data_IF_757544371956
#
_entry.id   IF_757544371956
#
_cell.length_a   1.000
_cell.length_b   1.000
_cell.length_c   1.000
_cell.angle_alpha   90.00
_cell.angle_beta   90.00
_cell.angle_gamma   90.00
#
_symmetry.space_group_name_H-M   'P 1'
#
loop_
_entity.id
_entity.type
_entity.pdbx_description
1 polymer ?
#
# COMPACT_ATOMS: atom_id res chain seq x y z
N UNK A 1 6.84 -10.69 -16.54
CA UNK A 1 7.12 -10.85 -14.94
C UNK A 1 6.06 -11.31 -14.39
N UNK A 2 5.65 -11.22 -13.07
CA UNK A 2 5.13 -12.24 -12.07
C UNK A 2 3.58 -12.63 -13.06
N UNK A 3 2.98 -11.15 -13.22
CA UNK A 3 1.70 -11.73 -14.02
C UNK A 3 1.80 -12.59 -15.20
N UNK A 4 2.77 -12.38 -16.30
CA UNK A 4 3.07 -13.24 -17.20
C UNK A 4 3.21 -14.78 -16.75
N UNK A 5 4.23 -15.01 -15.45
CA UNK A 5 4.65 -15.80 -14.93
C UNK A 5 3.66 -16.81 -14.86
N UNK A 6 1.98 -16.29 -14.19
CA UNK A 6 0.82 -16.28 -13.66
C UNK A 6 0.43 -17.17 -14.69
N UNK A 7 0.24 -16.59 -15.87
CA UNK A 7 -0.53 -16.59 -16.73
C UNK A 7 -0.30 -17.69 -17.70
N UNK A 8 1.52 -18.14 -18.10
CA UNK A 8 2.02 -19.06 -18.65
C UNK A 8 1.58 -20.47 -17.79
N UNK A 9 2.26 -20.11 -16.25
CA UNK A 9 1.62 -21.02 -15.84
C UNK A 9 -0.18 -22.17 -15.67
N UNK A 10 -0.95 -20.64 -15.43
CA UNK A 10 -2.39 -21.17 -15.37
C UNK A 10 -2.84 -22.13 -16.85
N UNK A 11 -2.13 -21.22 -17.96
CA UNK A 11 -1.87 -22.12 -19.39
C UNK A 11 -1.69 -23.45 -19.73
N UNK A 12 -0.32 -23.45 -19.01
CA UNK A 12 0.17 -25.07 -18.76
C UNK A 12 -0.70 -26.32 -18.29
N UNK A 13 -1.51 -25.47 -17.15
CA UNK A 13 -2.60 -26.59 -16.52
C UNK A 13 -3.46 -27.04 -17.35
N UNK A 14 -4.09 -26.28 -18.34
CA UNK A 14 -5.40 -26.52 -18.92
C UNK A 14 -4.66 -27.30 -20.05
N UNK A 15 -3.27 -27.52 -20.16
CA UNK A 15 -2.74 -28.49 -21.32
C UNK A 15 -2.66 -29.84 -20.80
N UNK A 16 -2.07 -30.48 -19.37
CA UNK A 16 -1.61 -31.57 -19.00
C UNK A 16 -2.79 -31.97 -17.91
N UNK A 17 -3.41 -32.96 -17.33
CA UNK A 17 -3.96 -33.64 -16.55
C UNK A 17 -3.47 -33.52 -15.02
N UNK A 18 -3.82 -33.08 -14.34
CA UNK A 18 -3.66 -33.91 -13.06
C UNK A 18 -2.49 -34.01 -12.61
N UNK A 19 -1.13 -33.04 -12.72
CA UNK A 19 0.03 -32.87 -11.90
C UNK A 19 0.01 -32.51 -10.12
N UNK A 20 0.25 -33.20 -9.05
CA UNK A 20 -0.32 -33.07 -8.09
C UNK A 20 0.41 -32.44 -7.49
N UNK A 21 1.50 -32.30 -8.06
CA UNK A 21 2.89 -31.61 -7.22
C UNK A 21 3.08 -29.76 -7.96
N UNK A 22 2.28 -29.69 -8.90
CA UNK A 22 1.95 -28.23 -9.14
C UNK A 22 1.86 -26.98 -7.95
N UNK A 23 2.16 -25.78 -8.05
CA UNK A 23 2.42 -24.92 -6.74
C UNK A 23 0.68 -24.31 -7.44
N UNK A 24 0.00 -24.23 -6.13
CA UNK A 24 -1.85 -23.98 -6.41
C UNK A 24 -1.30 -22.61 -6.29
N UNK A 25 -1.58 -21.49 -7.29
CA UNK A 25 -1.63 -20.32 -7.79
C UNK A 25 -3.38 -19.39 -7.30
N UNK A 26 -2.73 -18.25 -6.59
CA UNK A 26 -4.12 -17.17 -6.69
C UNK A 26 -4.68 -17.05 -7.72
N UNK A 27 -6.11 -17.39 -8.28
CA UNK A 27 -6.56 -16.52 -9.69
C UNK A 27 -6.25 -15.81 -10.08
N UNK A 28 -6.08 -15.23 -11.14
CA UNK A 28 -6.18 -14.08 -11.71
C UNK A 28 -7.30 -13.00 -11.42
N UNK A 29 -8.35 -13.47 -11.53
CA UNK A 29 -9.40 -12.89 -11.33
C UNK A 29 -9.68 -12.44 -9.45
N UNK A 30 -9.37 -12.86 -8.59
CA UNK A 30 -8.55 -12.90 -7.33
C UNK A 30 -7.99 -11.22 -6.93
N UNK A 31 -6.98 -11.06 -7.84
CA UNK A 31 -5.66 -10.45 -8.01
C UNK A 31 -6.48 -9.41 -8.95
N UNK A 32 -7.03 -9.14 -9.85
CA UNK A 32 -7.74 -7.93 -10.36
C UNK A 32 -8.80 -7.24 -9.31
N UNK A 33 -9.80 -8.27 -8.56
CA UNK A 33 -10.35 -7.97 -7.65
C UNK A 33 -10.10 -6.81 -6.76
N UNK A 34 -8.75 -7.57 -6.32
CA UNK A 34 -7.69 -6.62 -5.28
C UNK A 34 -7.48 -5.68 -5.55
N UNK A 35 -6.84 -5.38 -6.80
CA UNK A 35 -6.43 -4.34 -7.65
C UNK A 35 -7.87 -3.01 -8.03
N UNK A 36 -8.73 -3.92 -8.32
CA UNK A 36 -10.15 -2.89 -8.19
C UNK A 36 -9.98 -2.52 -6.63
N UNK A 37 -10.49 -3.09 -6.18
CA UNK A 37 -10.59 -2.28 -4.27
C UNK A 37 -9.39 -1.53 -4.20
N UNK A 38 -8.39 -1.78 -3.75
CA UNK A 38 -7.29 -1.10 -3.80
C UNK A 38 -7.00 0.33 -4.25
N UNK A 39 -7.64 0.51 -5.75
CA UNK A 39 -6.97 1.47 -6.74
C UNK A 39 -8.93 2.43 -7.00
N UNK A 40 -9.78 1.49 -6.61
CA UNK A 40 -11.04 2.46 -6.58
C UNK A 40 -11.44 2.97 -8.15
N UNK A 41 -10.64 1.78 -8.82
CA UNK A 41 -10.96 1.68 -10.34
C UNK A 41 -11.33 0.93 -10.75
N UNK A 42 -11.98 0.58 -11.80
CA UNK A 42 -12.37 -0.19 -12.92
C UNK A 42 -11.44 -0.55 -14.23
N UNK A 43 -10.48 -0.78 -13.42
CA UNK A 43 -9.02 -1.33 -14.93
C UNK A 43 -9.16 -2.76 -14.31
N UNK A 44 -9.56 -3.07 -15.74
CA UNK A 44 -8.85 -4.55 -15.88
C UNK A 44 -8.10 -5.10 -16.03
N UNK A 45 -7.23 -6.04 -15.25
CA UNK A 45 -6.05 -6.58 -15.97
C UNK A 45 -6.24 -7.24 -17.29
N UNK A 46 -5.32 -7.23 -18.50
CA UNK A 46 -5.09 -8.45 -19.53
C UNK A 46 -4.11 -8.54 -19.80
N UNK A 47 -3.93 -10.14 -19.52
CA UNK A 47 -2.71 -10.81 -20.06
C UNK A 47 -2.85 -11.76 -20.76
N UNK A 48 -2.23 -11.31 -21.39
CA UNK A 48 -1.85 -12.22 -23.08
C UNK A 48 -0.19 -12.61 -23.36
N UNK A 49 -0.01 -13.51 -24.69
CA UNK A 49 1.11 -13.84 -24.55
C UNK A 49 2.58 -12.84 -25.65
N UNK A 50 1.76 -11.42 -25.75
CA UNK A 50 1.69 -10.02 -25.78
C UNK A 50 2.49 -9.27 -24.74
N UNK A 51 2.17 -9.96 -23.48
CA UNK A 51 2.40 -8.94 -22.17
C UNK A 51 1.17 -8.70 -21.61
N UNK A 52 1.28 -7.86 -20.59
CA UNK A 52 0.26 -7.28 -19.83
C UNK A 52 0.00 -6.05 -20.24
N UNK A 53 -1.36 -5.73 -20.44
CA UNK A 53 -2.05 -4.70 -20.76
C UNK A 53 -3.34 -4.33 -19.00
N UNK A 54 -3.22 -2.97 -19.82
CA UNK A 54 -4.46 -2.34 -18.38
C UNK A 54 -5.78 -1.73 -19.21
N UNK A 55 -7.08 -2.02 -18.93
CA UNK A 55 -7.94 -1.36 -19.84
C UNK A 55 -8.86 -0.84 -18.81
N UNK A 56 -8.78 0.52 -19.16
CA UNK A 56 -9.94 1.87 -18.24
C UNK A 56 -10.65 2.28 -19.48
N UNK A 57 -11.94 2.62 -18.52
CA UNK A 57 -12.69 3.19 -19.59
C UNK A 57 -13.22 2.81 -20.99
N UNK A 58 -12.52 1.27 -21.33
CA UNK A 58 -12.70 1.20 -23.10
C UNK A 58 -11.40 1.50 -23.46
N UNK A 59 -10.12 1.65 -23.25
CA UNK A 59 -8.84 1.82 -23.41
C UNK A 59 -8.09 1.18 -23.02
N UNK A 60 -7.13 0.83 -24.01
CA UNK A 60 -5.70 -0.13 -23.71
C UNK A 60 -4.83 0.63 -23.13
N UNK A 61 -3.91 0.65 -22.02
CA UNK A 61 -2.74 1.15 -21.72
C UNK A 61 -1.57 0.19 -21.25
N UNK A 62 -0.56 0.97 -21.67
CA UNK A 62 0.72 -0.38 -21.48
C UNK A 62 0.57 0.32 -19.59
N UNK A 63 1.66 -0.76 -18.87
CA UNK A 63 2.21 -0.29 -17.69
C UNK A 63 2.75 0.82 -17.58
N UNK A 64 3.54 1.69 -18.26
CA UNK A 64 4.60 2.75 -18.63
C UNK A 64 3.37 3.70 -18.73
N UNK A 65 1.70 3.71 -19.20
CA UNK A 65 1.26 4.79 -19.24
C UNK A 65 0.07 5.35 -17.98
N UNK A 66 0.16 4.16 -17.44
CA UNK A 66 -0.63 4.57 -15.77
C UNK A 66 0.36 5.26 -15.06
N UNK A 67 -0.31 6.05 -13.87
CA UNK A 67 0.09 7.40 -13.23
C UNK A 67 1.04 6.23 -12.28
N UNK A 68 2.58 7.22 -11.38
CA UNK A 68 2.87 6.25 -10.77
C UNK A 68 2.26 6.21 -9.41
N UNK A 69 1.39 6.26 -8.71
CA UNK A 69 0.71 5.80 -7.70
C UNK A 69 0.12 4.37 -7.97
N UNK A 70 -0.57 4.53 -9.31
CA UNK A 70 -0.89 3.03 -10.02
C UNK A 70 0.22 1.68 -10.00
N UNK A 71 0.95 2.44 -10.74
CA UNK A 71 2.34 1.83 -10.89
C UNK A 71 3.03 1.32 -9.46
N UNK A 72 3.17 1.64 -8.72
CA UNK A 72 3.56 1.51 -6.89
C UNK A 72 2.98 -0.01 -6.62
N UNK A 73 1.54 0.70 -6.55
CA UNK A 73 0.90 -0.28 -5.77
C UNK A 73 0.54 -1.85 -6.15
N UNK A 74 0.41 -1.80 -7.65
CA UNK A 74 0.66 -2.91 -9.08
C UNK A 74 2.37 -3.51 -8.57
N UNK A 75 2.81 -3.00 -8.36
CA UNK A 75 4.61 -3.25 -8.39
C UNK A 75 4.67 -4.35 -6.54
N UNK A 76 4.17 -3.64 -5.73
CA UNK A 76 4.37 -3.94 -4.12
C UNK A 76 3.67 -4.93 -4.19
N UNK A 77 2.32 -4.60 -4.59
CA UNK A 77 1.50 -5.57 -3.98
C UNK A 77 1.42 -7.34 -5.10
N UNK A 78 2.02 -7.07 -6.48
CA UNK A 78 2.49 -8.34 -7.05
C UNK A 78 3.57 -9.02 -6.52
N UNK A 79 4.71 -8.48 -6.04
CA UNK A 79 5.86 -8.72 -5.09
C UNK A 79 5.13 -9.24 -4.44
N UNK A 80 5.18 -8.86 -3.32
CA UNK A 80 3.75 -9.27 -2.15
C UNK A 80 3.35 -11.13 -2.53
N UNK A 81 2.32 -10.82 -3.12
CA UNK A 81 1.46 -12.14 -3.60
C UNK A 81 2.35 -13.37 -3.96
N UNK A 82 3.69 -12.77 -4.88
CA UNK A 82 4.62 -13.45 -5.63
C UNK A 82 5.35 -14.14 -4.69
N UNK A 83 6.05 -13.69 -3.61
CA UNK A 83 6.72 -13.88 -2.21
C UNK A 83 6.04 -14.66 -1.36
N UNK A 84 5.09 -14.48 -1.29
CA UNK A 84 3.97 -15.61 -0.31
C UNK A 84 3.88 -16.63 -1.17
N UNK A 85 3.28 -16.51 -2.02
CA UNK A 85 2.90 -18.09 -3.07
C UNK A 85 3.64 -19.06 -3.36
N UNK A 86 5.48 -17.77 -3.50
CA UNK A 86 6.66 -18.76 -3.28
C UNK A 86 7.36 -19.49 -1.47
N UNK A 87 6.64 -19.12 -0.83
CA UNK A 87 6.96 -19.51 0.85
C UNK A 87 5.96 -20.31 1.09
N UNK A 88 4.52 -20.29 0.32
CA UNK A 88 3.82 -21.16 0.86
C UNK A 88 3.06 -21.18 -0.32
N UNK A 89 3.67 -22.18 -1.36
CA UNK A 89 2.54 -22.68 -2.29
C UNK A 89 1.53 -23.54 -2.79
N UNK A 90 0.71 -24.00 -1.33
CA UNK A 90 -0.20 -24.42 -1.05
C UNK A 90 -1.36 -23.71 -0.65
N UNK A 91 -1.03 -22.53 -0.49
CA UNK A 91 -2.03 -21.45 -0.03
C UNK A 91 -2.53 -20.77 -1.68
N UNK A 92 -4.48 -21.00 -1.80
CA UNK A 92 -4.92 -20.42 -3.35
C UNK A 92 -5.65 -19.29 -2.81
N UNK A 93 -5.73 -18.95 -1.54
CA UNK A 93 -6.60 -17.96 -1.26
C UNK A 93 -6.07 -17.02 -0.57
N UNK A 94 -6.03 -14.96 -0.50
CA UNK A 94 -5.19 -14.11 0.28
C UNK A 94 -4.96 -13.90 1.60
N UNK A 95 -6.49 -14.62 1.51
CA UNK A 95 -6.49 -14.28 3.30
C UNK A 95 -6.01 -15.40 4.25
N UNK A 96 -5.75 -16.45 3.46
CA UNK A 96 -5.09 -17.75 4.20
C UNK A 96 -3.43 -17.74 3.92
N UNK A 97 -2.77 -16.63 3.47
CA UNK A 97 -1.42 -16.23 3.69
C UNK A 97 -0.95 -16.16 5.32
N UNK A 98 -0.13 -16.24 5.68
CA UNK A 98 0.22 -15.87 7.59
C UNK A 98 2.03 -15.70 7.24
N UNK A 99 2.21 -14.05 7.79
CA UNK A 99 3.24 -13.91 7.96
C UNK A 99 4.05 -12.30 8.16
N UNK A 100 4.69 -12.47 8.10
CA UNK A 100 4.92 -10.69 8.67
C UNK A 100 5.40 -9.86 7.39
N UNK A 101 5.45 -7.80 7.06
CA UNK A 101 5.03 -8.00 6.19
C UNK A 101 5.79 -6.36 6.57
N UNK A 102 7.07 -5.87 5.96
CA UNK A 102 8.08 -4.65 6.52
C UNK A 102 7.62 -3.98 5.22
N UNK A 103 6.59 -2.71 5.51
CA UNK A 103 7.19 -1.84 3.88
C UNK A 103 7.24 -0.39 4.55
N UNK A 104 7.97 0.11 3.96
CA UNK A 104 8.99 1.53 4.16
C UNK A 104 8.36 2.16 3.16
N UNK A 105 7.83 3.73 3.75
CA UNK A 105 7.20 4.81 3.43
C UNK A 105 5.76 4.04 2.49
N UNK A 106 4.98 3.60 3.01
CA UNK A 106 3.61 3.22 2.53
C UNK A 106 3.20 4.32 1.80
N UNK A 107 3.10 5.46 1.91
CA UNK A 107 2.32 6.82 0.82
C UNK A 107 2.99 7.02 0.11
N UNK A 108 4.29 6.56 -0.39
CA UNK A 108 4.96 6.92 -2.09
C UNK A 108 4.21 6.82 -2.53
N UNK A 109 4.14 7.60 -2.95
CA UNK A 109 3.15 7.99 -4.68
C UNK A 109 1.63 8.12 -4.65
N UNK A 110 1.20 7.83 -3.61
CA UNK A 110 0.04 7.37 -3.24
C UNK A 110 -0.78 8.80 -2.89
N UNK A 111 -2.24 8.95 -3.81
CA UNK A 111 -3.08 9.72 -3.69
C UNK A 111 -3.73 9.83 -2.36
N UNK A 112 -4.14 10.62 -1.63
CA UNK A 112 -4.51 11.10 -0.32
C UNK A 112 -5.68 10.12 0.28
N UNK A 113 -6.69 9.79 -0.94
CA UNK A 113 -8.16 9.01 -1.11
C UNK A 113 -7.29 7.43 -0.46
N UNK A 114 -6.05 7.27 -1.30
CA UNK A 114 -5.34 5.72 -1.39
C UNK A 114 -5.20 5.93 0.37
N UNK A 115 -3.76 6.77 0.33
CA UNK A 115 -3.04 6.70 1.48
C UNK A 115 -4.38 6.47 3.18
N UNK A 116 -5.63 7.05 2.98
CA UNK A 116 -6.27 6.70 3.34
C UNK A 116 -7.11 5.51 3.46
N UNK A 117 -6.97 4.64 2.61
CA UNK A 117 -7.96 3.62 2.90
C UNK A 117 -6.93 2.14 2.99
N UNK A 118 -5.87 2.49 2.56
CA UNK A 118 -4.59 1.40 1.78
C UNK A 118 -4.69 0.35 3.35
N UNK A 119 -4.48 0.63 4.22
CA UNK A 119 -4.08 -0.40 5.60
C UNK A 119 -5.47 -1.22 5.66
N UNK A 120 -6.42 -0.29 5.46
CA UNK A 120 -8.15 -1.61 5.89
C UNK A 120 -8.41 -2.20 4.98
N UNK A 121 -7.93 -1.62 3.60
CA UNK A 121 -7.72 -2.72 2.37
C UNK A 121 -7.17 -4.01 2.54
N UNK A 122 -5.78 -3.63 2.86
CA UNK A 122 -4.38 -4.81 2.91
C UNK A 122 -5.08 -5.51 4.15
N UNK A 123 -5.74 -5.30 5.59
CA UNK A 123 -6.33 -6.17 6.33
C UNK A 123 -7.17 -6.92 5.85
N UNK A 124 -8.45 -6.18 5.10
CA UNK A 124 -9.33 -7.51 4.39
C UNK A 124 -9.05 -8.34 3.53
N UNK A 125 -7.67 -8.25 2.97
CA UNK A 125 -7.39 -8.76 1.87
C UNK A 125 -6.46 -9.68 2.47
N UNK A 126 -5.66 -9.47 3.71
CA UNK A 126 -4.83 -10.18 4.03
C UNK A 126 -4.77 -10.68 6.02
N UNK A 127 -6.07 -10.54 6.03
CA UNK A 127 -6.23 -10.95 7.59
C UNK A 127 -5.53 -11.37 8.70
N UNK A 128 -4.48 -12.69 8.16
CA UNK A 128 -3.51 -13.17 9.01
C UNK A 128 -2.30 -13.01 9.12
N UNK A 129 -2.03 -11.58 8.34
CA UNK A 129 -0.57 -11.20 7.72
C UNK A 129 -0.51 -9.71 8.97
N UNK A 130 0.36 -10.02 9.78
CA UNK A 130 1.03 -8.52 10.36
C UNK A 130 1.87 -7.54 8.99
N UNK A 131 1.39 -6.81 9.29
CA UNK A 131 1.94 -5.42 8.62
C UNK A 131 3.19 -4.57 9.31
N UNK A 132 3.98 -4.02 9.24
CA UNK A 132 4.36 -2.98 10.00
C UNK A 132 4.70 -1.99 8.91
N UNK A 133 4.55 -1.05 9.09
CA UNK A 133 4.62 0.32 7.75
C UNK A 133 5.52 1.43 8.58
N UNK A 134 6.28 2.19 7.92
CA UNK A 134 6.80 3.34 8.10
C UNK A 134 5.95 4.07 7.25
N UNK A 135 5.77 5.59 8.09
CA UNK A 135 5.11 6.21 7.27
C UNK A 135 5.29 7.48 7.42
N UNK A 136 5.70 8.90 6.96
CA UNK A 136 5.45 10.67 7.14
C UNK A 136 4.00 11.08 6.67
N UNK A 137 3.08 10.32 7.07
CA UNK A 137 1.84 10.67 6.42
C UNK A 137 0.49 11.04 7.27
N UNK A 138 -0.01 11.73 7.94
CA UNK A 138 -1.33 11.32 8.57
C UNK A 138 -2.28 10.97 8.70
N UNK A 139 -2.42 10.90 6.95
CA UNK A 139 -3.50 10.06 6.32
C UNK A 139 -3.44 8.59 6.50
N UNK A 140 -2.25 8.46 6.16
CA UNK A 140 -2.09 6.92 6.99
C UNK A 140 -2.79 6.35 8.09
N UNK A 141 -1.95 7.20 9.48
CA UNK A 141 -2.08 6.99 10.73
C UNK A 141 -4.23 6.81 10.42
N UNK A 142 -4.54 7.90 10.01
CA UNK A 142 -5.74 8.55 10.18
C UNK A 142 -6.32 7.56 9.84
N UNK A 143 -6.10 6.63 8.72
CA UNK A 143 -6.92 5.06 7.56
C UNK A 143 -6.28 4.15 8.53
N UNK A 144 -5.61 4.46 9.07
CA UNK A 144 -5.00 2.66 10.33
C UNK A 144 -5.72 2.17 11.07
N UNK A 145 -5.98 1.11 11.27
CA UNK A 145 -7.41 0.21 11.97
C UNK A 145 -6.79 0.71 13.23
N UNK A 146 -8.67 0.85 14.75
CA UNK A 146 -8.79 0.98 15.38
C UNK A 146 -7.59 -0.09 16.93
N UNK A 147 -7.14 -1.07 16.04
CA UNK A 147 -5.60 -1.84 17.15
C UNK A 147 -4.58 -1.49 16.72
N UNK A 148 -4.27 -0.45 15.58
CA UNK A 148 -2.79 -0.32 15.03
C UNK A 148 -2.51 0.15 16.40
N UNK A 149 -1.22 -0.15 16.59
CA UNK A 149 0.14 0.72 17.00
C UNK A 149 1.10 1.29 16.42
N UNK A 150 0.96 2.38 16.71
CA UNK A 150 1.91 3.63 16.45
C UNK A 150 3.18 4.17 17.31
N UNK A 151 4.62 4.14 16.74
CA UNK A 151 5.81 4.59 17.50
C UNK A 151 6.39 5.84 16.87
N UNK A 152 6.81 6.96 17.31
CA UNK A 152 7.55 7.90 16.47
C UNK A 152 8.85 7.45 16.79
N UNK A 153 9.80 7.55 15.83
CA UNK A 153 10.75 7.54 15.71
C UNK A 153 11.63 8.78 15.40
N UNK A 154 12.64 8.68 16.04
CA UNK A 154 13.40 9.84 15.93
C UNK A 154 15.04 10.25 16.55
N UNK A 155 15.62 10.89 16.10
CA UNK A 155 17.07 11.18 16.43
C UNK A 155 16.83 12.17 18.12
N UNK A 156 17.68 11.34 19.01
CA UNK A 156 17.69 12.36 20.21
C UNK A 156 18.60 13.28 20.16
N UNK A 157 18.42 14.55 20.02
CA UNK A 157 19.36 16.06 20.27
C UNK A 157 20.30 15.89 21.08
N UNK A 158 20.03 15.24 22.24
CA UNK A 158 21.22 15.51 23.26
C UNK A 158 22.23 14.17 23.10
N UNK A 159 22.17 12.83 22.45
CA UNK A 159 22.66 11.79 22.60
C UNK A 159 23.41 11.35 20.82
N UNK A 160 22.43 11.67 19.55
CA UNK A 160 22.67 11.82 18.33
C UNK A 160 22.26 10.46 17.64
N UNK A 161 21.64 9.68 19.14
CA UNK A 161 21.46 8.29 18.48
C UNK A 161 19.39 8.45 18.10
N UNK A 162 19.02 7.38 17.73
CA UNK A 162 17.95 7.04 16.91
C UNK A 162 16.57 6.51 18.32
N UNK A 163 15.82 7.14 18.63
CA UNK A 163 15.35 6.67 19.98
C UNK A 163 13.44 6.40 19.27
N UNK A 164 13.05 5.37 20.09
CA UNK A 164 11.20 5.30 20.03
C UNK A 164 10.31 6.11 20.89
N UNK A 165 9.35 6.84 20.50
CA UNK A 165 8.28 6.84 22.00
C UNK A 165 7.98 5.94 22.18
N UNK A 166 7.04 6.18 23.44
CA UNK A 166 6.05 4.93 24.15
C UNK A 166 5.44 5.33 23.27
N UNK A 167 4.04 3.66 23.43
CA UNK A 167 3.50 3.52 22.02
C UNK A 167 1.64 4.32 22.16
N UNK A 168 1.63 4.76 20.98
CA UNK A 168 0.00 5.40 20.78
C UNK A 168 -0.66 4.32 20.46
N UNK A 169 -1.91 3.90 20.44
CA UNK A 169 -2.87 3.29 20.07
C UNK A 169 -3.82 4.01 19.46
N UNK A 170 -4.02 3.69 17.88
CA UNK A 170 -4.86 4.60 17.11
C UNK A 170 -6.18 4.78 17.84
N UNK A 171 -6.75 3.64 18.67
CA UNK A 171 -8.13 4.28 19.28
C UNK A 171 -8.33 5.82 20.12
N UNK A 172 -7.07 6.45 20.56
CA UNK A 172 -7.03 7.36 20.95
C UNK A 172 -6.65 8.22 20.20
N UNK A 173 -6.79 8.04 18.74
CA UNK A 173 -6.35 9.14 17.79
C UNK A 173 -7.24 9.45 16.76
N UNK A 174 -8.53 8.50 17.58
CA UNK A 174 -9.90 8.66 16.04
C UNK A 174 -10.44 9.74 16.20
N UNK A 175 -10.38 10.82 17.15
CA UNK A 175 -11.25 11.98 17.31
C UNK A 175 -10.53 12.99 16.80
N UNK A 176 -9.43 12.94 16.09
CA UNK A 176 -8.18 14.28 15.66
C UNK A 176 -8.78 14.38 14.53
N UNK A 177 -8.85 15.32 14.32
CA UNK A 177 -8.68 15.77 13.05
C UNK A 177 -7.79 15.62 12.04
N UNK A 178 -7.55 15.58 11.08
CA UNK A 178 -6.08 15.41 10.52
C UNK A 178 -4.78 16.92 10.75
N UNK A 179 -5.59 17.89 10.43
CA UNK A 179 -4.60 19.22 10.96
C UNK A 179 -4.52 18.89 12.92
N UNK A 180 -5.27 18.48 13.50
CA UNK A 180 -4.66 18.22 15.01
C UNK A 180 -3.56 17.11 15.30
N UNK A 181 -3.85 16.02 14.19
CA UNK A 181 -3.02 15.13 14.30
C UNK A 181 -1.37 15.73 13.75
N UNK A 182 -1.61 16.10 12.46
CA UNK A 182 -0.17 16.86 12.07
C UNK A 182 0.29 17.85 13.30
N UNK A 183 -0.14 18.44 13.78
CA UNK A 183 0.32 19.57 14.87
C UNK A 183 0.65 18.90 16.58
N UNK A 184 0.21 17.31 16.17
CA UNK A 184 0.35 16.50 17.51
C UNK A 184 2.05 16.31 17.60
N UNK A 185 2.16 16.17 19.00
CA UNK A 185 3.55 15.60 19.15
C UNK A 185 4.29 14.60 18.32
N UNK A 186 3.07 13.89 17.69
CA UNK A 186 3.25 12.27 16.91
C UNK A 186 4.35 13.06 15.42
N UNK A 187 3.89 14.03 14.83
CA UNK A 187 4.53 14.20 13.69
C UNK A 187 5.31 15.91 14.60
N UNK A 188 4.91 16.56 15.67
CA UNK A 188 5.66 17.72 15.54
C UNK A 188 5.67 18.98 14.83
N UNK A 189 4.86 19.34 14.00
CA UNK A 189 4.37 20.53 13.06
C UNK A 189 3.93 21.35 13.90
N UNK A 190 4.51 22.38 14.43
CA UNK A 190 4.22 23.51 15.02
C UNK A 190 3.01 24.61 14.76
N UNK A 191 2.76 24.06 13.13
CA UNK A 191 1.38 24.92 13.04
C UNK A 191 1.50 24.53 11.46
N UNK A 192 -0.02 23.99 11.38
CA UNK A 192 -0.37 23.55 10.20
C UNK A 192 -0.81 24.41 9.06
N UNK A 193 -0.65 25.52 9.13
CA UNK A 193 -1.09 27.09 8.24
C UNK A 193 0.22 27.09 7.83
N UNK A 194 0.19 27.22 6.73
CA UNK A 194 1.23 28.20 6.07
C UNK A 194 1.23 29.67 6.24
N UNK A 195 1.99 30.22 6.57
CA UNK A 195 2.22 31.78 7.23
C UNK A 195 2.65 32.28 6.00
N UNK A 196 2.33 32.73 5.15
CA UNK A 196 2.60 33.81 3.93
C UNK A 196 3.21 35.09 4.79
N UNK A 197 4.38 35.08 5.10
CA UNK A 197 5.29 36.23 5.32
C UNK A 197 4.96 37.18 4.20
N UNK A 198 3.58 37.89 4.33
CA UNK A 198 3.89 39.45 3.27
C UNK A 198 4.96 40.11 3.51
N UNK A 199 6.04 40.31 2.99
CA UNK A 199 7.09 41.03 3.13
C UNK A 199 6.19 42.44 2.63
N UNK A 200 6.09 43.44 3.57
CA UNK A 200 5.78 45.20 3.85
C UNK A 200 6.59 45.47 3.19
N UNK A 201 6.56 45.68 1.72
CA UNK A 201 7.86 46.26 1.18
C UNK A 201 7.58 48.00 1.34
N UNK A 202 8.04 48.60 2.53
CA UNK A 202 8.57 49.75 2.83
C UNK A 202 8.80 50.94 1.87
N UNK A 203 7.61 51.27 1.58
CA UNK A 203 7.66 52.81 1.16
C UNK A 203 7.52 53.76 1.77
N UNK A 204 8.67 54.06 2.76
CA UNK A 204 9.15 55.19 2.88
C UNK A 204 9.95 56.19 1.59
N UNK A 205 9.50 56.70 1.16
CA UNK A 205 10.10 58.16 0.41
C UNK A 205 9.36 58.68 -0.46
#
# INVERSE_FOLDING_TARGET
>A
TFLLEMENRLNSQNIKGEDKDLPIWIPLKTIQNLYQELLESNVEIVVSAKGVKFKEKGFELSFNQLSEGYKNILIWVSDLIYRFQQSQPNISKLHDFKGIVLLDEIELHLHPIWQRRIIGQLRTFFPNIQFVFTTHSPTIIQGASEDAIIYKIFRNPKTGKTSSSEAYFKKNLDHMMLNSLATSPLFGLEDARISCKTNSVDTSD
#
